data_IF_642964461297
#
_entry.id   IF_642964461297
#
_cell.length_a   1.000
_cell.length_b   1.000
_cell.length_c   1.000
_cell.angle_alpha   90.00
_cell.angle_beta   90.00
_cell.angle_gamma   90.00
#
_symmetry.space_group_name_H-M   'P 1'
#
loop_
_entity.id
_entity.type
_entity.pdbx_description
1 polymer ?
#
# COMPACT_ATOMS: atom_id res chain seq x y z
N UNK A 1 -22.41 -0.02 -19.79
CA UNK A 1 -22.13 -1.12 -18.20
C UNK A 1 -20.71 -0.21 -17.87
N UNK A 2 -20.40 0.13 -16.82
CA UNK A 2 -19.72 0.90 -16.28
C UNK A 2 -18.30 0.59 -17.32
N UNK A 3 -17.42 1.01 -17.26
CA UNK A 3 -15.75 0.86 -17.29
C UNK A 3 -15.44 0.06 -16.06
N UNK A 4 -14.45 -1.14 -16.68
CA UNK A 4 -14.28 -1.79 -15.22
C UNK A 4 -12.60 -0.80 -14.97
N UNK A 5 -13.18 -0.52 -13.59
CA UNK A 5 -11.41 -0.08 -13.10
C UNK A 5 -11.20 -0.90 -11.40
N UNK A 6 -10.07 -1.25 -11.66
CA UNK A 6 -9.17 -2.18 -10.87
C UNK A 6 -9.39 -1.84 -9.46
N UNK A 7 -9.10 -0.86 -8.99
CA UNK A 7 -9.02 -0.16 -7.93
C UNK A 7 -10.83 -0.33 -7.13
N UNK A 8 -11.27 0.17 -7.81
CA UNK A 8 -12.78 -0.17 -6.91
C UNK A 8 -13.31 -1.39 -7.01
N UNK A 9 -12.58 -2.21 -7.92
CA UNK A 9 -13.00 -3.53 -7.88
C UNK A 9 -12.55 -4.61 -6.68
N UNK A 10 -10.94 -3.59 -6.67
CA UNK A 10 -10.22 -4.51 -5.30
C UNK A 10 -10.14 -3.62 -4.03
N UNK A 11 -10.70 -2.93 -4.28
CA UNK A 11 -10.55 -1.75 -2.56
C UNK A 11 -12.07 -1.15 -2.59
N UNK A 12 -12.54 -0.58 -1.35
CA UNK A 12 -13.36 0.49 -1.05
C UNK A 12 -12.80 1.94 -1.06
N UNK A 13 -13.35 2.61 -0.85
CA UNK A 13 -13.81 3.93 -0.90
C UNK A 13 -12.71 4.24 0.51
N UNK A 14 -13.76 3.66 1.60
CA UNK A 14 -13.12 3.62 3.21
C UNK A 14 -11.62 3.50 3.27
N UNK A 15 -10.84 1.90 2.34
CA UNK A 15 -9.80 1.45 2.79
C UNK A 15 -8.72 2.44 2.26
N UNK A 16 -9.21 3.01 0.57
CA UNK A 16 -8.37 3.94 0.21
C UNK A 16 -7.88 5.63 0.88
N UNK A 17 -9.49 5.78 1.69
CA UNK A 17 -8.92 7.31 2.55
C UNK A 17 -8.52 6.80 3.56
N UNK A 18 -7.99 5.50 4.12
CA UNK A 18 -7.46 5.32 5.48
C UNK A 18 -6.16 4.94 5.12
N UNK A 19 -5.52 4.10 3.79
CA UNK A 19 -4.35 4.29 3.15
C UNK A 19 -4.20 5.83 3.42
N UNK A 20 -4.71 7.22 2.51
CA UNK A 20 -4.37 8.06 2.31
C UNK A 20 -3.84 9.11 3.51
N UNK A 21 -5.05 8.61 4.86
CA UNK A 21 -4.57 9.06 5.87
C UNK A 21 -3.29 8.34 6.95
N UNK A 22 -2.93 7.35 6.02
CA UNK A 22 -1.63 7.02 6.93
C UNK A 22 -0.36 7.45 5.73
N UNK A 23 -0.23 8.42 4.84
CA UNK A 23 0.87 8.76 3.89
C UNK A 23 0.65 8.34 2.51
N UNK A 24 0.11 7.11 2.42
CA UNK A 24 0.11 7.07 0.92
C UNK A 24 -0.34 7.92 -0.05
N UNK A 25 0.19 8.34 -1.11
CA UNK A 25 -0.29 9.06 -2.08
C UNK A 25 -1.13 8.77 -2.76
N UNK A 26 -2.26 9.88 -3.65
CA UNK A 26 -3.31 9.75 -4.12
C UNK A 26 -3.61 9.54 -5.10
N UNK A 27 -2.32 8.74 -6.16
CA UNK A 27 -2.02 8.41 -7.48
C UNK A 27 -2.35 7.72 -7.52
N UNK A 28 -2.80 7.18 -8.85
CA UNK A 28 -3.44 5.97 -9.10
C UNK A 28 -2.54 4.21 -8.96
N UNK A 29 -1.01 4.55 -9.34
CA UNK A 29 -0.23 4.16 -9.13
C UNK A 29 0.37 3.52 -7.86
N UNK A 30 0.38 4.77 -6.81
CA UNK A 30 0.15 4.54 -5.47
C UNK A 30 -0.78 3.54 -4.88
N UNK A 31 -2.04 3.52 -5.76
CA UNK A 31 -3.32 2.63 -5.01
C UNK A 31 -2.98 1.16 -4.95
N UNK A 32 -2.56 1.60 -6.79
CA UNK A 32 -2.58 -0.31 -7.29
C UNK A 32 -1.58 -0.44 -6.61
N UNK A 33 -0.17 -0.16 -6.04
CA UNK A 33 0.76 -0.53 -5.35
C UNK A 33 0.40 -1.20 -4.11
N UNK A 34 -0.09 -0.76 -3.07
CA UNK A 34 -0.90 -1.02 -1.74
C UNK A 34 -2.10 -1.81 -2.34
N UNK A 35 -2.39 -1.93 -3.56
CA UNK A 35 -3.44 -3.11 -4.01
C UNK A 35 -2.46 -4.57 -3.89
N UNK A 36 -1.44 -4.15 -4.70
CA UNK A 36 -0.26 -5.24 -4.45
C UNK A 36 0.05 -6.15 -3.36
N UNK A 37 1.07 -5.06 -2.30
CA UNK A 37 1.27 -4.90 -1.33
C UNK A 37 0.64 -6.03 -0.32
N UNK A 38 -0.91 -5.65 -0.23
CA UNK A 38 -2.06 -5.87 0.99
C UNK A 38 -2.58 -7.20 0.36
N UNK A 39 -2.50 -7.70 -1.38
CA UNK A 39 -3.03 -8.62 -1.59
C UNK A 39 -2.07 -9.61 -2.52
N UNK A 40 -1.04 -9.50 -2.61
CA UNK A 40 -0.03 -10.11 -3.37
C UNK A 40 0.11 -11.76 -2.34
N UNK A 41 0.08 -12.99 -2.94
CA UNK A 41 0.14 -14.00 -2.54
C UNK A 41 1.66 -14.34 -2.51
N UNK A 42 2.52 -13.79 -2.85
CA UNK A 42 4.25 -13.95 -2.55
C UNK A 42 4.66 -12.84 -1.73
N UNK A 43 5.88 -12.82 -1.55
CA UNK A 43 6.47 -11.92 -0.68
C UNK A 43 7.09 -10.49 -1.80
N UNK A 44 6.15 -9.14 -1.55
CA UNK A 44 6.18 -8.20 -1.95
C UNK A 44 8.23 -7.52 -2.21
N UNK A 45 8.36 -7.42 -2.79
CA UNK A 45 9.79 -6.95 -3.40
C UNK A 45 9.54 -5.18 -3.64
N UNK A 46 9.83 -4.09 -3.00
CA UNK A 46 9.56 -2.92 -2.95
C UNK A 46 10.80 -1.91 -3.69
N UNK A 47 10.70 -1.56 -4.55
CA UNK A 47 12.08 -0.29 -5.05
C UNK A 47 11.45 0.85 -5.03
N UNK A 48 11.93 1.51 -3.53
CA UNK A 48 10.93 2.53 -2.83
C UNK A 48 12.72 3.47 -2.43
N UNK A 49 12.57 4.83 -3.31
CA UNK A 49 13.97 5.31 -3.73
C UNK A 49 13.53 6.97 -2.51
N UNK A 50 12.30 6.82 -2.53
CA UNK A 50 11.80 8.41 -1.37
C UNK A 50 11.04 7.83 -0.02
N UNK A 51 11.15 6.54 0.40
CA UNK A 51 10.76 5.52 1.50
C UNK A 51 9.22 5.59 2.07
N UNK A 52 8.63 6.41 0.98
CA UNK A 52 7.00 6.61 0.78
C UNK A 52 6.47 5.63 1.25
N UNK A 53 6.54 4.70 0.52
CA UNK A 53 5.63 3.27 0.91
C UNK A 53 6.28 2.39 1.76
N UNK A 54 7.45 2.45 2.44
CA UNK A 54 7.73 1.97 3.37
C UNK A 54 7.93 2.61 4.85
N UNK A 55 7.61 4.20 4.74
CA UNK A 55 6.67 4.73 5.84
C UNK A 55 5.18 4.28 6.46
N UNK A 56 4.63 4.37 4.69
CA UNK A 56 2.99 4.38 5.37
C UNK A 56 2.58 2.41 5.10
N UNK A 57 3.48 1.94 5.07
CA UNK A 57 3.17 0.00 5.37
C UNK A 57 3.96 0.36 6.56
N UNK A 58 4.90 0.56 7.18
CA UNK A 58 5.23 1.07 9.13
C UNK A 58 3.99 1.70 9.76
N UNK A 59 3.41 2.06 8.95
CA UNK A 59 1.92 3.33 9.89
C UNK A 59 1.16 2.39 9.74
N UNK A 60 0.43 1.68 8.72
CA UNK A 60 -0.45 1.18 8.17
C UNK A 60 -0.32 -0.40 9.13
N UNK A 61 1.22 -0.91 9.85
CA UNK A 61 1.22 -2.23 10.47
C UNK A 61 1.25 -1.58 11.44
N UNK A 62 1.69 -0.31 12.38
CA UNK A 62 1.43 0.04 13.71
C UNK A 62 0.98 -0.90 14.65
N UNK A 63 0.39 -1.52 14.76
CA UNK A 63 -0.84 -2.57 15.48
C UNK A 63 -0.25 -3.78 15.24
N UNK A 64 0.77 -3.90 14.64
CA UNK A 64 1.37 -5.11 14.45
C UNK A 64 2.97 -5.44 15.11
N UNK A 65 3.46 -6.49 15.63
CA UNK A 65 4.93 -6.70 15.68
C UNK A 65 5.42 -6.77 14.62
N UNK A 66 6.08 -5.31 14.23
CA UNK A 66 7.00 -5.36 13.31
C UNK A 66 8.29 -5.48 13.50
N UNK A 67 9.45 -5.86 13.29
CA UNK A 67 10.52 -5.84 12.97
C UNK A 67 11.54 -5.17 11.76
N UNK A 68 12.06 -4.43 12.05
CA UNK A 68 13.14 -4.16 10.57
C UNK A 68 14.53 -3.58 10.87
N UNK A 69 15.12 -4.56 9.93
CA UNK A 69 16.44 -4.87 9.83
C UNK A 69 17.23 -4.36 8.46
N UNK A 70 18.15 -3.95 8.39
CA UNK A 70 19.16 -3.52 7.34
C UNK A 70 20.04 -4.85 6.62
N UNK A 71 19.85 -4.98 5.14
CA UNK A 71 21.24 -5.20 4.89
C UNK A 71 22.52 -5.12 5.63
N UNK A 72 23.37 -6.01 5.89
CA UNK A 72 24.77 -5.71 6.32
C UNK A 72 25.41 -5.30 5.13
#
# INVERSE_FOLDING_TARGET
LPEFDLRSFLSTESEQLIWKSQGLPSDDLSIENALIILQSAGCPFLIDPSSQATEWLCTHLQQHRVEVINQQ
#
